data_IF_816699065774
#
_entry.id   IF_816699065774
#
_cell.length_a   1.000
_cell.length_b   1.000
_cell.length_c   1.000
_cell.angle_alpha   90.00
_cell.angle_beta   90.00
_cell.angle_gamma   90.00
#
_symmetry.space_group_name_H-M   'P 1'
#
loop_
_entity.id
_entity.type
_entity.pdbx_description
1 polymer ?
#
# COMPACT_ATOMS: atom_id res chain seq x y z
N UNK A 1 17.47 5.54 -55.04
CA UNK A 1 17.49 4.40 -54.51
C UNK A 1 18.04 3.19 -55.01
N UNK A 2 19.03 2.84 -54.44
CA UNK A 2 19.77 1.75 -55.33
C UNK A 2 19.61 0.31 -54.56
N UNK A 3 20.05 0.18 -53.11
CA UNK A 3 19.49 -0.48 -51.74
C UNK A 3 20.55 0.25 -50.68
N UNK A 4 19.56 -0.80 -49.41
CA UNK A 4 19.97 -0.15 -48.68
C UNK A 4 21.49 -1.72 -48.11
N UNK A 5 22.10 -1.30 -47.45
CA UNK A 5 23.01 -1.92 -46.97
C UNK A 5 23.39 -2.99 -45.78
N UNK A 6 23.19 -4.00 -46.02
CA UNK A 6 22.31 -5.55 -45.03
C UNK A 6 24.33 -5.53 -43.92
N UNK A 7 23.86 -5.81 -43.13
CA UNK A 7 24.76 -6.72 -41.97
C UNK A 7 25.74 -7.18 -42.49
N UNK A 8 26.81 -6.72 -42.57
CA UNK A 8 27.68 -8.23 -43.91
C UNK A 8 29.03 -6.96 -44.27
N UNK A 9 29.69 -7.57 -45.73
CA UNK A 9 30.30 -7.05 -46.26
C UNK A 9 29.71 -6.48 -47.76
N UNK A 10 30.18 -5.20 -47.86
CA UNK A 10 28.86 -4.73 -48.88
C UNK A 10 29.91 -4.09 -49.71
N UNK A 11 29.93 -4.41 -51.26
CA UNK A 11 30.91 -3.59 -52.34
C UNK A 11 30.52 -2.51 -52.84
N UNK A 12 30.81 -1.31 -53.10
CA UNK A 12 30.29 0.06 -53.55
C UNK A 12 31.90 0.30 -54.32
N UNK A 13 30.98 0.70 -55.48
CA UNK A 13 32.06 1.24 -56.71
C UNK A 13 32.10 2.65 -56.62
N UNK A 14 33.32 3.26 -56.58
CA UNK A 14 33.78 4.48 -55.95
C UNK A 14 33.38 5.59 -57.13
N UNK A 15 32.89 4.97 -58.42
CA UNK A 15 32.88 6.33 -59.19
C UNK A 15 31.08 6.25 -59.91
N UNK A 16 30.53 5.40 -59.63
CA UNK A 16 29.13 4.62 -59.83
C UNK A 16 27.70 4.95 -58.62
N UNK A 17 28.47 4.55 -57.55
CA UNK A 17 27.80 4.71 -56.21
C UNK A 17 28.30 5.66 -54.97
N UNK A 18 26.83 6.45 -54.47
CA UNK A 18 27.66 7.08 -53.37
C UNK A 18 26.81 6.85 -52.43
N UNK A 19 27.26 7.02 -50.80
CA UNK A 19 26.18 6.53 -49.65
C UNK A 19 25.79 7.95 -49.69
N UNK A 20 24.50 7.76 -49.66
CA UNK A 20 23.78 9.29 -49.25
C UNK A 20 23.12 9.46 -48.27
N UNK A 21 23.32 8.16 -46.88
CA UNK A 21 22.99 8.49 -45.57
C UNK A 21 23.71 7.42 -45.10
N UNK A 22 23.95 7.47 -43.66
CA UNK A 22 24.08 6.84 -42.75
C UNK A 22 23.42 7.05 -41.51
N UNK A 23 22.71 6.22 -40.89
CA UNK A 23 21.65 6.12 -40.18
C UNK A 23 22.51 5.14 -38.78
N UNK A 24 22.44 5.35 -37.68
CA UNK A 24 22.79 4.62 -36.32
C UNK A 24 21.42 3.99 -36.16
N UNK A 25 21.43 2.46 -36.06
CA UNK A 25 20.16 1.71 -35.65
C UNK A 25 20.13 1.61 -33.87
N UNK A 26 21.41 2.27 -33.45
CA UNK A 26 21.21 2.04 -32.04
C UNK A 26 20.14 2.89 -31.04
N UNK A 27 19.78 2.69 -30.18
CA UNK A 27 19.04 3.77 -29.32
C UNK A 27 19.52 5.46 -29.27
N UNK A 28 19.10 6.69 -29.47
CA UNK A 28 19.19 7.88 -29.28
C UNK A 28 18.63 8.56 -28.28
N UNK A 29 18.90 9.43 -27.76
CA UNK A 29 18.22 10.32 -27.04
C UNK A 29 17.91 11.76 -27.77
N UNK A 30 17.33 12.33 -27.80
CA UNK A 30 16.89 13.35 -28.18
C UNK A 30 16.39 14.33 -27.50
N UNK A 31 17.70 15.13 -26.74
CA UNK A 31 17.13 16.25 -25.92
C UNK A 31 16.02 17.49 -26.17
N UNK A 32 14.58 17.47 -25.85
CA UNK A 32 13.73 18.50 -26.03
C UNK A 32 14.02 19.78 -24.67
N UNK A 33 14.18 21.03 -25.68
CA UNK A 33 14.48 22.03 -25.25
C UNK A 33 13.46 22.46 -24.43
N UNK A 34 13.59 23.64 -23.34
CA UNK A 34 12.46 23.96 -22.33
C UNK A 34 11.26 24.65 -23.01
N UNK A 35 10.41 24.63 -22.78
CA UNK A 35 9.21 24.64 -23.53
C UNK A 35 7.95 25.25 -22.19
N UNK A 36 7.84 26.36 -22.41
CA UNK A 36 6.17 26.70 -21.40
C UNK A 36 5.36 26.29 -21.96
N UNK A 37 4.33 25.44 -21.08
CA UNK A 37 3.19 25.27 -21.12
C UNK A 37 1.71 26.17 -20.22
N UNK A 38 0.86 25.83 -20.65
CA UNK A 38 -0.22 26.14 -19.10
C UNK A 38 -1.13 25.43 -19.01
N UNK A 39 -1.23 25.22 -17.09
CA UNK A 39 -2.32 23.57 -17.24
C UNK A 39 -3.19 24.55 -17.22
N UNK A 40 -4.24 23.44 -16.77
CA UNK A 40 -5.66 23.75 -16.67
C UNK A 40 -6.04 24.57 -15.60
N UNK A 41 -5.33 24.96 -14.61
CA UNK A 41 -5.38 25.66 -13.51
C UNK A 41 -5.30 27.39 -13.74
N UNK A 42 -4.26 26.99 -15.27
CA UNK A 42 -3.83 28.28 -15.25
C UNK A 42 -2.71 28.86 -14.91
N UNK A 43 -1.95 27.90 -14.93
CA UNK A 43 -0.56 28.06 -14.24
C UNK A 43 0.49 28.20 -15.85
N UNK A 44 1.66 29.19 -15.20
CA UNK A 44 2.64 28.84 -15.99
C UNK A 44 3.78 28.16 -15.61
N UNK A 45 4.31 27.19 -16.93
CA UNK A 45 5.43 25.98 -16.28
C UNK A 45 6.18 25.64 -17.18
N UNK A 46 7.21 25.81 -17.25
CA UNK A 46 8.41 25.32 -18.17
C UNK A 46 8.66 23.89 -18.02
N UNK A 47 8.94 23.22 -18.78
CA UNK A 47 8.69 22.01 -18.64
C UNK A 47 10.29 21.36 -19.76
N UNK A 48 11.27 20.43 -19.44
CA UNK A 48 12.43 20.25 -20.65
C UNK A 48 12.20 18.69 -20.56
N UNK A 49 12.55 17.79 -21.58
CA UNK A 49 12.42 16.49 -21.65
C UNK A 49 13.60 15.82 -22.31
N UNK A 50 13.53 14.78 -22.57
CA UNK A 50 14.08 13.28 -23.79
C UNK A 50 13.37 12.46 -24.12
N UNK A 51 13.44 12.30 -25.36
CA UNK A 51 12.66 11.09 -25.80
C UNK A 51 14.05 9.85 -26.06
N UNK A 52 13.66 8.68 -26.11
CA UNK A 52 14.26 8.12 -26.37
C UNK A 52 14.03 6.84 -27.51
N UNK A 53 14.56 6.82 -28.85
CA UNK A 53 14.06 6.52 -30.40
C UNK A 53 15.24 5.70 -30.71
N UNK A 54 14.76 4.95 -31.49
CA UNK A 54 15.69 4.27 -32.16
C UNK A 54 15.26 4.32 -33.72
N UNK A 55 15.96 3.95 -34.87
CA UNK A 55 15.51 3.92 -36.34
C UNK A 55 15.65 2.51 -36.53
N UNK A 56 14.37 2.36 -36.71
CA UNK A 56 13.64 0.85 -37.47
C UNK A 56 14.09 0.47 -38.64
N UNK A 57 13.74 1.52 -39.07
CA UNK A 57 14.08 1.26 -40.86
C UNK A 57 14.60 2.68 -41.30
N UNK A 58 15.42 2.18 -41.93
CA UNK A 58 16.47 3.27 -42.26
C UNK A 58 16.48 4.27 -43.86
N UNK A 59 15.81 3.23 -44.65
CA UNK A 59 15.34 4.08 -45.82
C UNK A 59 14.08 4.58 -45.57
N UNK A 60 12.84 4.50 -44.39
CA UNK A 60 11.80 5.62 -44.31
C UNK A 60 12.39 6.41 -43.07
N UNK A 61 13.40 6.39 -42.69
CA UNK A 61 14.29 7.63 -41.77
C UNK A 61 14.94 8.40 -42.75
N UNK A 62 15.49 7.95 -43.73
CA UNK A 62 16.13 8.82 -44.85
C UNK A 62 15.66 9.32 -45.68
N UNK A 63 14.27 8.82 -46.53
CA UNK A 63 13.20 9.18 -47.19
C UNK A 63 11.90 10.05 -46.96
N UNK A 64 11.68 9.29 -45.69
CA UNK A 64 10.32 9.55 -45.38
C UNK A 64 9.89 10.97 -44.57
N UNK A 65 11.10 11.65 -44.46
CA UNK A 65 11.49 12.45 -43.86
C UNK A 65 12.27 13.52 -44.04
N UNK A 66 12.58 14.79 -44.42
CA UNK A 66 13.65 15.44 -44.42
C UNK A 66 14.84 15.41 -43.06
N UNK A 67 13.90 15.99 -41.87
CA UNK A 67 14.89 15.76 -40.45
C UNK A 67 14.24 15.28 -39.46
N UNK A 68 14.47 13.93 -39.50
CA UNK A 68 13.59 12.95 -38.34
C UNK A 68 13.75 13.57 -36.89
N UNK A 69 15.16 13.80 -36.40
CA UNK A 69 15.25 14.54 -34.88
C UNK A 69 14.18 15.71 -34.69
N UNK A 70 14.24 17.04 -35.50
CA UNK A 70 13.34 18.37 -35.63
C UNK A 70 12.23 17.94 -35.70
N UNK A 71 11.92 16.85 -35.95
CA UNK A 71 10.14 16.76 -36.66
C UNK A 71 9.93 16.16 -34.91
N UNK A 72 10.67 14.91 -34.51
CA UNK A 72 10.03 14.27 -33.76
C UNK A 72 10.15 15.14 -32.41
N UNK A 73 11.03 16.82 -32.63
CA UNK A 73 11.70 17.11 -31.04
C UNK A 73 9.93 18.20 -30.98
N UNK A 74 9.74 18.84 -32.58
CA UNK A 74 8.43 19.64 -32.50
C UNK A 74 7.00 19.22 -32.16
N UNK A 75 7.23 17.54 -32.64
CA UNK A 75 6.23 16.81 -31.91
C UNK A 75 6.11 16.13 -30.95
N UNK A 76 6.81 16.11 -30.06
CA UNK A 76 7.26 15.94 -28.59
C UNK A 76 6.67 17.61 -27.59
N UNK A 77 7.31 18.87 -27.91
CA UNK A 77 7.17 19.55 -27.79
C UNK A 77 5.30 19.79 -27.67
N UNK A 78 4.57 19.72 -28.84
CA UNK A 78 3.43 19.87 -29.21
C UNK A 78 2.59 18.84 -28.37
N UNK A 79 3.00 17.52 -28.24
CA UNK A 79 2.34 16.68 -27.57
C UNK A 79 2.44 16.86 -25.54
N UNK A 80 3.67 16.96 -25.33
CA UNK A 80 3.57 17.43 -23.98
C UNK A 80 2.65 18.83 -23.66
N UNK A 81 2.61 20.28 -24.28
CA UNK A 81 1.90 20.97 -24.04
C UNK A 81 0.53 20.70 -23.93
N UNK A 82 0.04 19.52 -24.99
CA UNK A 82 -1.54 19.00 -25.63
C UNK A 82 -2.12 18.46 -23.88
N UNK A 83 -0.87 17.82 -23.24
CA UNK A 83 -0.95 16.44 -22.31
C UNK A 83 -0.82 17.43 -20.85
N UNK A 84 -0.23 19.03 -20.66
CA UNK A 84 -0.31 19.77 -19.85
C UNK A 84 -1.39 20.56 -19.57
N UNK A 85 -1.96 20.67 -20.39
CA UNK A 85 -3.02 21.67 -20.66
C UNK A 85 -4.22 20.79 -20.23
N UNK A 86 -4.51 19.72 -19.94
CA UNK A 86 -5.16 18.77 -19.90
C UNK A 86 -5.26 18.07 -18.09
N UNK A 87 -3.87 18.68 -17.45
CA UNK A 87 -4.00 18.41 -16.13
C UNK A 87 -3.57 19.89 -15.48
N UNK A 88 -3.92 19.31 -13.72
CA UNK A 88 -3.71 20.06 -13.72
C UNK A 88 -2.52 20.37 -12.36
N UNK A 89 -2.11 21.30 -11.88
CA UNK A 89 -0.83 21.65 -11.77
C UNK A 89 0.16 20.69 -10.41
N UNK A 90 -0.77 20.27 -9.18
CA UNK A 90 -0.92 19.05 -8.34
C UNK A 90 -0.83 17.61 -9.42
N UNK A 91 -1.48 17.45 -10.36
CA UNK A 91 -1.44 16.08 -10.84
C UNK A 91 -0.79 15.96 -11.47
N UNK A 92 0.35 17.01 -12.26
CA UNK A 92 1.47 17.37 -12.98
C UNK A 92 2.74 16.56 -12.28
N UNK A 93 2.47 17.08 -10.84
CA UNK A 93 3.78 16.29 -10.20
C UNK A 93 3.48 15.03 -9.68
N UNK A 94 2.02 14.78 -9.49
CA UNK A 94 1.67 13.14 -9.30
C UNK A 94 1.87 11.97 -9.88
N UNK A 95 1.39 12.43 -11.14
CA UNK A 95 0.91 11.10 -12.09
C UNK A 95 1.99 11.55 -13.26
N UNK A 96 2.82 12.22 -13.48
CA UNK A 96 4.22 12.17 -14.59
C UNK A 96 4.66 10.91 -14.92
N UNK A 97 4.64 9.82 -14.51
CA UNK A 97 4.39 8.35 -15.13
C UNK A 97 3.73 8.46 -16.13
N UNK A 98 2.14 8.77 -15.57
CA UNK A 98 1.48 8.54 -17.17
C UNK A 98 1.42 9.55 -18.23
N UNK A 99 1.90 10.84 -17.80
CA UNK A 99 2.28 11.81 -18.80
C UNK A 99 3.31 11.05 -19.48
N UNK A 100 4.06 10.71 -19.31
CA UNK A 100 5.67 10.00 -19.63
C UNK A 100 5.39 9.01 -20.85
N UNK A 101 4.83 8.10 -20.64
CA UNK A 101 3.48 6.96 -21.15
C UNK A 101 2.17 7.67 -22.52
N UNK A 102 1.54 8.43 -22.09
CA UNK A 102 1.05 9.22 -22.99
C UNK A 102 1.56 10.20 -24.06
N UNK A 103 2.63 10.50 -23.76
CA UNK A 103 3.11 11.14 -24.34
C UNK A 103 3.93 10.03 -25.78
N UNK A 104 4.44 9.05 -24.86
CA UNK A 104 5.35 8.44 -26.02
C UNK A 104 4.47 7.46 -26.56
N UNK A 105 3.19 7.20 -26.29
CA UNK A 105 2.36 6.59 -27.20
C UNK A 105 2.00 7.47 -28.36
N UNK A 106 1.86 8.65 -27.95
CA UNK A 106 1.49 9.80 -29.19
C UNK A 106 2.82 10.15 -30.06
N UNK A 107 3.92 10.17 -29.66
CA UNK A 107 5.02 9.84 -30.37
C UNK A 107 5.07 8.81 -30.97
N UNK A 108 5.33 7.74 -30.99
CA UNK A 108 5.44 6.11 -31.66
C UNK A 108 4.19 6.42 -32.83
N UNK A 109 3.12 6.51 -32.17
CA UNK A 109 2.16 6.33 -33.17
C UNK A 109 2.36 7.43 -34.49
N UNK A 110 2.86 8.54 -34.47
CA UNK A 110 3.27 9.50 -35.20
C UNK A 110 4.40 9.20 -35.66
N UNK A 111 5.26 8.28 -35.68
CA UNK A 111 7.21 8.48 -35.57
C UNK A 111 7.05 7.32 -36.58
N UNK A 112 5.97 6.19 -36.60
CA UNK A 112 5.86 4.97 -37.36
C UNK A 112 6.09 5.32 -38.79
N UNK A 113 5.20 6.50 -39.56
CA UNK A 113 5.79 6.58 -40.69
C UNK A 113 6.96 6.49 -41.20
N UNK A 114 7.40 7.23 -40.47
CA UNK A 114 9.22 7.46 -40.49
C UNK A 114 10.09 6.61 -40.42
N UNK A 115 9.78 5.24 -40.00
CA UNK A 115 10.52 4.11 -39.38
C UNK A 115 11.10 4.49 -38.65
N UNK A 116 10.81 5.34 -37.74
CA UNK A 116 11.57 5.33 -35.78
C UNK A 116 10.52 5.02 -34.88
N UNK A 117 11.06 4.22 -34.05
CA UNK A 117 9.99 3.70 -32.62
C UNK A 117 10.48 4.62 -31.55
N UNK A 118 9.72 5.24 -31.13
CA UNK A 118 9.58 5.75 -29.50
C UNK A 118 9.63 4.93 -28.34
N UNK A 119 10.33 4.50 -27.80
CA UNK A 119 10.25 3.84 -26.34
C UNK A 119 10.03 4.22 -25.10
N UNK A 120 10.71 5.48 -25.35
CA UNK A 120 10.07 6.29 -23.88
C UNK A 120 10.41 8.17 -23.70
N UNK A 121 9.44 8.65 -23.28
CA UNK A 121 9.82 10.07 -23.04
C UNK A 121 9.94 10.30 -21.84
N UNK A 122 10.91 10.82 -21.42
CA UNK A 122 10.94 11.10 -20.12
C UNK A 122 10.99 12.57 -19.73
N UNK A 123 10.05 13.38 -18.84
CA UNK A 123 10.14 14.75 -18.31
C UNK A 123 11.63 14.85 -17.23
N UNK A 124 12.43 16.22 -17.57
CA UNK A 124 13.84 16.31 -16.76
C UNK A 124 12.92 17.11 -15.76
N UNK A 125 12.64 18.32 -15.65
CA UNK A 125 12.41 18.72 -14.73
C UNK A 125 11.45 19.59 -15.31
N UNK A 126 10.20 20.32 -14.00
CA UNK A 126 9.49 20.84 -14.19
C UNK A 126 9.70 22.28 -13.18
N UNK A 127 10.05 23.02 -13.78
CA UNK A 127 10.08 25.03 -13.26
C UNK A 127 8.54 25.46 -13.24
N UNK A 128 8.21 26.03 -11.86
CA UNK A 128 7.33 26.72 -11.80
C UNK A 128 7.70 28.18 -11.36
N UNK A 129 7.07 29.02 -11.55
CA UNK A 129 7.10 30.96 -11.22
C UNK A 129 7.65 30.95 -9.59
N UNK A 130 8.22 31.77 -9.48
CA UNK A 130 8.72 31.82 -8.05
C UNK A 130 7.21 31.90 -7.03
N UNK A 131 6.37 32.97 -7.45
CA UNK A 131 5.14 32.83 -6.89
C UNK A 131 4.45 31.87 -6.63
N UNK A 132 4.49 31.74 -7.79
CA UNK A 132 3.62 30.08 -7.48
C UNK A 132 3.99 28.89 -7.15
N UNK A 133 5.64 28.66 -7.05
CA UNK A 133 6.25 27.85 -5.73
C UNK A 133 5.98 28.37 -4.30
N UNK A 134 6.20 29.53 -4.12
CA UNK A 134 5.82 30.25 -2.86
C UNK A 134 4.14 29.60 -2.29
N UNK A 135 3.71 30.20 -3.22
CA UNK A 135 1.86 29.60 -2.66
C UNK A 135 1.68 28.15 -2.53
N UNK A 136 1.92 27.67 -3.60
CA UNK A 136 2.19 25.87 -3.46
C UNK A 136 2.60 25.63 -2.03
N UNK A 137 3.84 26.15 -1.59
CA UNK A 137 4.35 25.77 -0.08
C UNK A 137 3.48 25.72 1.16
N UNK A 138 3.24 27.43 0.83
CA UNK A 138 2.02 27.46 1.46
C UNK A 138 0.87 26.95 1.94
N UNK A 139 0.57 26.46 0.65
CA UNK A 139 -0.91 25.63 0.81
C UNK A 139 0.02 24.19 1.09
N UNK A 140 0.53 23.73 0.81
CA UNK A 140 0.99 22.23 1.20
C UNK A 140 1.26 22.17 2.89
N UNK A 141 1.84 22.79 3.18
CA UNK A 141 2.12 23.39 4.81
C UNK A 141 0.79 23.67 5.38
N UNK A 142 -0.28 24.01 5.29
CA UNK A 142 -1.50 24.15 5.86
C UNK A 142 -2.20 23.17 5.51
N UNK A 143 -2.19 22.53 4.72
CA UNK A 143 -2.44 20.96 4.41
C UNK A 143 -1.90 20.40 5.26
N UNK A 144 -0.90 19.72 5.31
CA UNK A 144 -0.15 19.17 6.56
C UNK A 144 -0.66 19.51 7.61
N UNK A 145 -0.62 20.76 8.29
CA UNK A 145 -0.42 21.36 9.67
C UNK A 145 -2.35 20.53 9.76
N UNK A 146 -2.67 20.83 9.17
CA UNK A 146 -4.63 20.20 9.23
C UNK A 146 -4.56 19.02 9.47
N UNK A 147 -4.10 18.07 8.45
CA UNK A 147 -3.87 16.73 8.68
C UNK A 147 -3.53 16.17 10.02
N UNK A 148 -2.38 16.83 10.13
CA UNK A 148 -1.46 16.42 11.41
C UNK A 148 -2.76 17.09 12.51
N UNK A 149 -3.36 17.90 13.01
CA UNK A 149 -4.19 18.49 13.86
C UNK A 149 -5.38 17.01 13.63
N UNK A 150 -5.92 16.57 12.66
CA UNK A 150 -6.80 15.95 12.48
C UNK A 150 -6.61 14.55 12.87
N UNK A 151 -5.43 14.17 12.92
CA UNK A 151 -4.79 12.93 13.02
C UNK A 151 -4.84 12.51 14.38
N UNK A 152 -4.57 13.85 15.43
CA UNK A 152 -3.90 14.20 16.75
C UNK A 152 -5.15 14.60 17.65
N UNK A 153 -6.19 14.49 16.80
CA UNK A 153 -7.68 14.77 17.58
C UNK A 153 -8.57 13.37 17.04
N UNK A 154 -8.48 12.50 16.27
CA UNK A 154 -8.46 10.85 15.86
C UNK A 154 -7.87 10.24 17.34
N UNK A 155 -6.73 10.21 17.02
CA UNK A 155 -5.80 9.36 18.04
C UNK A 155 -6.17 9.87 19.67
N UNK A 156 -6.10 11.19 20.24
CA UNK A 156 -6.80 11.06 21.08
C UNK A 156 -8.25 10.58 21.70
N UNK A 157 -8.74 11.28 20.56
CA UNK A 157 -10.35 10.33 20.36
C UNK A 157 -10.59 8.72 21.10
N UNK A 158 -9.66 8.07 20.04
CA UNK A 158 -9.15 6.27 20.11
C UNK A 158 -8.81 5.68 21.75
N UNK A 159 -8.02 7.00 21.65
CA UNK A 159 -7.30 6.66 23.21
C UNK A 159 -8.10 6.45 24.29
N UNK A 160 -8.86 7.28 24.03
CA UNK A 160 -10.34 7.91 25.34
C UNK A 160 -10.91 6.62 25.07
N UNK A 161 -11.28 6.52 24.22
CA UNK A 161 -12.54 5.13 23.50
C UNK A 161 -11.81 3.90 24.08
N UNK A 162 -10.49 3.30 23.44
CA UNK A 162 -9.98 2.36 24.29
C UNK A 162 -9.36 2.02 25.72
N UNK A 163 -9.31 3.67 26.31
CA UNK A 163 -9.38 3.47 27.95
C UNK A 163 -10.53 3.36 28.51
N UNK A 164 -11.75 3.86 27.80
CA UNK A 164 -12.81 3.31 28.93
C UNK A 164 -13.50 2.37 28.53
N UNK A 165 -13.17 2.27 27.20
CA UNK A 165 -13.68 0.12 27.42
C UNK A 165 -12.50 -0.83 27.88
N UNK A 166 -11.36 -0.58 28.30
CA UNK A 166 -10.52 -1.11 28.97
C UNK A 166 -10.62 -0.83 30.47
N UNK A 167 -11.36 -0.17 31.04
CA UNK A 167 -11.99 0.23 32.55
C UNK A 167 -12.82 -0.54 32.82
N UNK A 168 -14.00 -0.28 31.68
CA UNK A 168 -15.28 -1.11 31.59
C UNK A 168 -15.16 -2.83 31.80
N UNK A 169 -13.96 -3.08 30.81
CA UNK A 169 -14.04 -4.63 30.94
C UNK A 169 -13.03 -4.96 32.35
N UNK A 170 -12.38 -4.55 32.79
CA UNK A 170 -11.29 -4.11 33.54
C UNK A 170 -12.19 -4.63 34.86
N UNK A 171 -13.24 -3.54 35.54
CA UNK A 171 -14.16 -3.53 36.31
C UNK A 171 -15.34 -4.82 36.13
N UNK A 172 -15.41 -5.26 34.78
CA UNK A 172 -16.79 -6.71 34.55
C UNK A 172 -15.54 -7.44 35.03
N UNK A 173 -14.49 -7.80 35.00
CA UNK A 173 -13.85 -9.08 34.90
C UNK A 173 -13.45 -9.23 36.88
N UNK A 174 -13.50 -7.92 37.42
CA UNK A 174 -13.23 -7.85 38.77
C UNK A 174 -14.63 -8.50 39.65
N UNK A 175 -15.56 -8.16 38.87
CA UNK A 175 -17.11 -8.30 39.55
C UNK A 175 -17.04 -10.21 39.20
N UNK A 176 -16.77 -10.58 37.96
CA UNK A 176 -16.96 -12.04 37.59
C UNK A 176 -15.96 -12.81 38.32
N UNK A 177 -14.82 -12.15 38.96
CA UNK A 177 -13.83 -12.95 39.41
C UNK A 177 -14.51 -12.90 40.82
N UNK A 178 -14.83 -11.79 41.67
CA UNK A 178 -15.38 -12.01 42.86
C UNK A 178 -16.56 -12.58 42.77
N UNK A 179 -17.38 -13.08 41.82
CA UNK A 179 -18.72 -13.53 41.94
C UNK A 179 -18.53 -14.73 41.75
N UNK A 180 -17.18 -15.65 40.87
CA UNK A 180 -17.01 -17.21 41.22
C UNK A 180 -16.09 -17.20 42.85
N UNK A 181 -15.50 -16.08 43.12
CA UNK A 181 -14.84 -16.61 44.14
C UNK A 181 -15.77 -16.98 45.49
N UNK A 182 -16.73 -16.09 45.62
CA UNK A 182 -17.68 -16.10 46.17
C UNK A 182 -18.73 -17.25 46.16
N UNK A 183 -18.64 -18.07 44.61
CA UNK A 183 -19.59 -19.22 44.78
C UNK A 183 -18.64 -20.50 45.24
N UNK A 184 -17.27 -20.22 44.93
CA UNK A 184 -16.59 -21.16 44.96
C UNK A 184 -16.24 -21.35 46.92
N UNK A 185 -16.44 -20.63 47.31
CA UNK A 185 -16.33 -20.19 49.20
C UNK A 185 -17.91 -21.29 49.36
N UNK A 186 -19.00 -20.78 49.04
CA UNK A 186 -20.57 -21.34 49.62
C UNK A 186 -20.13 -22.87 49.26
N UNK A 187 -20.12 -23.36 47.83
CA UNK A 187 -19.87 -24.80 47.58
C UNK A 187 -19.19 -25.52 48.54
N UNK A 188 -17.75 -24.85 48.75
CA UNK A 188 -16.59 -25.89 49.85
C UNK A 188 -17.23 -25.60 51.46
N UNK A 189 -18.09 -24.79 51.61
CA UNK A 189 -18.60 -24.24 53.19
C UNK A 189 -19.76 -25.85 52.82
N UNK A 190 -20.87 -25.63 52.04
CA UNK A 190 -21.87 -26.92 51.78
C UNK A 190 -21.40 -28.02 51.80
N UNK A 191 -20.52 -28.14 51.27
CA UNK A 191 -19.55 -29.44 51.18
C UNK A 191 -18.75 -30.19 52.96
N UNK A 192 -18.43 -28.50 53.06
CA UNK A 192 -17.68 -28.67 54.64
C UNK A 192 -18.99 -29.54 55.48
N UNK A 193 -19.94 -28.48 55.57
CA UNK A 193 -21.19 -29.11 55.84
C UNK A 193 -21.78 -30.47 56.04
N UNK A 194 -21.91 -30.65 54.93
CA UNK A 194 -22.23 -32.71 53.99
C UNK A 194 -21.46 -33.35 54.85
N UNK A 195 -20.23 -32.98 54.81
CA UNK A 195 -19.00 -33.80 55.20
C UNK A 195 -19.40 -34.72 56.82
N UNK A 196 -19.35 -32.98 57.67
CA UNK A 196 -19.74 -33.37 59.11
C UNK A 196 -21.33 -34.43 59.25
N UNK A 197 -21.71 -33.64 58.88
CA UNK A 197 -23.09 -34.22 59.16
C UNK A 197 -23.18 -35.75 58.69
N UNK A 198 -22.26 -36.06 57.79
CA UNK A 198 -22.38 -37.38 57.51
C UNK A 198 -21.25 -38.50 58.51
N UNK A 199 -20.16 -37.26 58.71
CA UNK A 199 -19.39 -38.06 59.90
C UNK A 199 -20.34 -38.18 61.41
N UNK A 200 -21.22 -37.48 61.63
CA UNK A 200 -22.10 -37.12 63.00
C UNK A 200 -22.52 -38.67 62.84
N UNK A 201 -23.40 -38.55 61.60
CA UNK A 201 -25.03 -39.23 61.68
C UNK A 201 -23.78 -41.07 61.52
N UNK A 202 -22.78 -40.96 60.17
CA UNK A 202 -22.23 -42.29 60.99
C UNK A 202 -21.88 -42.65 62.24
N UNK A 203 -21.02 -41.82 63.14
CA UNK A 203 -20.82 -41.87 64.16
C UNK A 203 -21.69 -42.65 65.59
N UNK A 204 -23.06 -41.52 65.26
CA UNK A 204 -24.15 -42.03 65.80
C UNK A 204 -24.84 -43.28 65.16
N UNK A 205 -24.81 -43.69 64.38
CA UNK A 205 -24.93 -45.10 63.57
C UNK A 205 -24.21 -46.40 64.93
N UNK A 206 -23.02 -46.02 64.48
CA UNK A 206 -21.69 -46.68 65.28
C UNK A 206 -21.89 -46.95 67.00
N UNK A 207 -22.41 -45.86 67.44
CA UNK A 207 -23.08 -45.77 68.99
C UNK A 207 -24.21 -46.64 68.89
N UNK A 208 -24.82 -46.22 68.15
CA UNK A 208 -26.40 -47.24 68.27
C UNK A 208 -26.31 -48.74 68.19
N UNK A 209 -25.54 -48.97 66.63
CA UNK A 209 -25.27 -50.21 67.08
C UNK A 209 -24.48 -51.04 68.07
N UNK A 210 -23.08 -50.28 68.63
CA UNK A 210 -22.57 -50.77 69.38
C UNK A 210 -23.26 -51.09 70.94
N UNK A 211 -24.39 -50.17 71.21
CA UNK A 211 -25.15 -49.92 72.33
C UNK A 211 -26.33 -51.16 72.22
N UNK A 212 -26.34 -51.78 71.41
CA UNK A 212 -27.51 -52.49 70.73
C UNK A 212 -26.65 -54.09 70.69
N UNK A 213 -25.25 -53.95 70.50
CA UNK A 213 -24.67 -55.20 70.95
C UNK A 213 -24.20 -55.81 72.46
N UNK A 214 -24.11 -54.36 72.78
CA UNK A 214 -23.93 -54.40 74.25
C UNK A 214 -25.53 -55.12 75.06
N UNK A 215 -26.38 -54.78 74.51
CA UNK A 215 -27.77 -55.12 75.06
C UNK A 215 -27.98 -56.37 74.95
N UNK A 216 -27.73 -56.78 73.40
CA UNK A 216 -27.67 -58.35 73.28
C UNK A 216 -26.64 -59.46 74.31
N UNK A 217 -25.54 -58.35 74.47
CA UNK A 217 -24.79 -59.16 74.90
C UNK A 217 -25.22 -59.40 76.53
N UNK A 218 -25.76 -58.95 77.07
CA UNK A 218 -26.15 -58.79 78.27
C UNK A 218 -27.77 -59.61 78.46
N UNK A 219 -28.47 -59.74 77.15
CA UNK A 219 -29.56 -60.32 77.33
C UNK A 219 -29.35 -61.42 77.10
N UNK A 220 -28.56 -62.19 76.19
CA UNK A 220 -27.80 -64.04 76.38
C UNK A 220 -27.63 -64.22 77.64
N UNK A 221 -26.66 -63.55 78.34
CA UNK A 221 -26.16 -63.68 79.17
C UNK A 221 -26.91 -64.02 80.71
N UNK A 222 -27.93 -62.78 80.73
CA UNK A 222 -29.12 -62.92 81.47
C UNK A 222 -30.08 -64.57 81.36
N UNK A 223 -29.80 -65.10 80.21
CA UNK A 223 -30.62 -65.88 79.96
C UNK A 223 -30.18 -67.49 79.53
N UNK A 224 -28.64 -67.21 79.87
CA UNK A 224 -28.05 -68.09 80.27
C UNK A 224 -27.70 -68.51 81.51
N UNK A 225 -27.94 -67.61 83.03
CA UNK A 225 -27.92 -68.18 84.32
C UNK A 225 -29.58 -68.17 84.79
N UNK A 226 -30.46 -68.13 83.79
CA UNK A 226 -31.69 -68.30 84.51
C UNK A 226 -32.65 -69.93 83.55
N UNK A 227 -31.71 -70.89 83.47
CA UNK A 227 -31.57 -72.04 83.12
C UNK A 227 -31.66 -73.44 83.88
#
# INVERSE_FOLDING_TARGET
>A
FSHTALPGLSFAIPIIDEIAYKRSLKETTIDIHPQTAITKDNVHVHLDGAVYTRVVDAYKASYGIEDPEGAITTLAQSAMRKEVGNLELDQLFLEREKLNIGIAQALDEASQPWGIRVFRYEIADIHVDRGTREAMEKQSNAERLRRAEVLESEGYRQKLINQSEGERQGAINAAQGQAESMRLKATAEADQIKAIAEAQAASTRMAAEATADGLRAIACAVSEEGG
#
